data_IF_982531744873
#
_entry.id   IF_982531744873
#
_cell.length_a   1.000
_cell.length_b   1.000
_cell.length_c   1.000
_cell.angle_alpha   90.00
_cell.angle_beta   90.00
_cell.angle_gamma   90.00
#
_symmetry.space_group_name_H-M   'P 1'
#
loop_
_entity.id
_entity.type
_entity.pdbx_description
1 polymer ?
#
# COMPACT_ATOMS: atom_id res chain seq x y z
N UNK A 1 -11.12 -18.01 9.06
CA UNK A 1 -11.86 -18.58 7.56
C UNK A 1 -12.13 -17.02 6.84
N UNK A 2 -11.78 -17.11 5.37
CA UNK A 2 -11.91 -15.47 4.77
C UNK A 2 -13.29 -15.44 4.94
N UNK A 3 -14.05 -14.53 5.41
CA UNK A 3 -15.23 -13.56 5.24
C UNK A 3 -15.56 -13.20 3.64
N UNK A 4 -17.11 -13.58 3.32
CA UNK A 4 -17.43 -13.43 2.19
C UNK A 4 -16.97 -11.58 1.99
N UNK A 5 -17.06 -11.10 2.50
CA UNK A 5 -16.76 -10.12 2.36
C UNK A 5 -15.72 -9.47 1.94
N UNK A 6 -14.52 -10.05 2.15
CA UNK A 6 -12.94 -10.03 2.08
C UNK A 6 -12.47 -11.21 1.10
N UNK A 7 -13.15 -12.02 0.47
CA UNK A 7 -13.51 -12.79 -0.54
C UNK A 7 -13.64 -11.67 -2.00
N UNK A 8 -15.13 -11.35 -1.71
CA UNK A 8 -15.20 -10.11 -2.81
C UNK A 8 -14.77 -8.87 -3.02
N UNK A 9 -13.79 -8.18 -2.03
CA UNK A 9 -12.93 -7.30 -1.92
C UNK A 9 -11.63 -7.94 -3.07
N UNK A 10 -10.97 -9.56 -2.98
CA UNK A 10 -10.21 -10.03 -3.62
C UNK A 10 -10.78 -9.82 -4.89
N UNK A 11 -11.82 -10.28 -5.40
CA UNK A 11 -12.13 -10.72 -6.78
C UNK A 11 -12.65 -9.16 -7.44
N UNK A 12 -12.87 -8.21 -6.62
CA UNK A 12 -12.96 -6.89 -7.38
C UNK A 12 -11.58 -6.61 -7.69
N UNK A 13 -10.33 -6.53 -7.00
CA UNK A 13 -9.38 -6.33 -7.32
C UNK A 13 -9.26 -6.73 -8.17
N UNK A 14 -9.28 -8.22 -8.71
CA UNK A 14 -9.04 -9.34 -10.14
C UNK A 14 -9.68 -8.51 -10.82
N UNK A 15 -10.76 -7.81 -11.05
CA UNK A 15 -11.71 -7.45 -12.12
C UNK A 15 -11.22 -6.20 -12.26
N UNK A 16 -10.28 -5.11 -11.35
CA UNK A 16 -9.78 -4.04 -11.92
C UNK A 16 -8.79 -4.10 -12.67
N UNK A 17 -7.95 -4.92 -12.16
CA UNK A 17 -6.42 -5.67 -13.27
C UNK A 17 -7.07 -6.03 -14.41
N UNK A 18 -8.01 -7.15 -14.15
CA UNK A 18 -8.88 -8.05 -15.87
C UNK A 18 -9.19 -6.48 -16.33
N UNK A 19 -9.53 -5.88 -16.29
CA UNK A 19 -10.66 -4.68 -17.28
C UNK A 19 -9.38 -3.53 -17.68
N UNK A 20 -8.39 -3.55 -17.29
CA UNK A 20 -7.23 -2.41 -16.60
C UNK A 20 -6.10 -3.28 -18.14
N UNK A 21 -6.75 -4.80 -18.52
CA UNK A 21 -5.58 -5.26 -19.04
C UNK A 21 -4.80 -5.93 -19.32
N UNK A 22 -4.37 -5.92 -17.81
CA UNK A 22 -3.47 -7.01 -16.96
C UNK A 22 -3.78 -8.39 -17.24
N UNK A 23 -4.04 -9.08 -17.85
CA UNK A 23 -4.74 -10.61 -17.95
C UNK A 23 -3.32 -11.90 -16.99
N UNK A 24 -2.17 -11.14 -17.53
CA UNK A 24 -1.25 -12.07 -16.67
C UNK A 24 -1.51 -12.46 -15.18
N UNK A 25 -1.86 -13.47 -14.48
CA UNK A 25 -2.22 -13.88 -12.88
C UNK A 25 -0.66 -13.19 -12.23
N UNK A 26 1.11 -13.49 -12.82
CA UNK A 26 1.71 -13.03 -11.80
C UNK A 26 2.04 -12.17 -11.76
N UNK A 27 1.82 -10.96 -12.73
CA UNK A 27 2.06 -9.75 -12.90
C UNK A 27 1.39 -9.11 -11.89
N UNK A 28 -0.18 -9.38 -12.38
CA UNK A 28 -1.37 -9.06 -10.98
C UNK A 28 -0.72 -8.70 -9.35
N UNK A 29 -0.30 -10.69 -9.45
CA UNK A 29 0.25 -10.55 -7.91
C UNK A 29 0.94 -9.66 -7.31
N UNK A 30 2.32 -9.56 -8.24
CA UNK A 30 3.46 -8.60 -8.63
C UNK A 30 2.89 -7.11 -8.24
N UNK A 31 1.88 -6.60 -9.13
CA UNK A 31 2.22 -5.27 -9.36
C UNK A 31 0.79 -4.48 -7.60
N UNK A 32 0.32 -6.10 -7.22
CA UNK A 32 -0.55 -6.19 -5.56
C UNK A 32 0.51 -5.99 -5.08
N UNK A 33 1.70 -6.50 -4.72
CA UNK A 33 2.21 -6.55 -3.74
C UNK A 33 3.51 -5.09 -3.65
N UNK A 34 3.44 -5.04 -5.58
CA UNK A 34 4.24 -2.97 -5.12
C UNK A 34 3.17 -2.16 -4.78
N UNK A 35 1.86 -2.12 -4.93
CA UNK A 35 0.80 -1.59 -4.08
C UNK A 35 1.29 -1.56 -2.64
N UNK A 36 1.23 -2.44 -2.44
CA UNK A 36 1.26 -3.53 -0.53
C UNK A 36 2.24 -2.22 -0.12
N UNK A 37 3.40 -3.07 -0.40
CA UNK A 37 4.81 -2.40 0.13
C UNK A 37 5.05 -0.75 -0.08
N UNK A 38 4.86 0.07 -1.52
CA UNK A 38 4.79 1.38 -1.26
C UNK A 38 3.69 1.86 -0.32
N UNK A 39 2.00 1.10 -0.02
CA UNK A 39 1.41 1.70 1.10
C UNK A 39 1.86 1.69 2.45
N UNK A 40 2.76 0.76 2.70
CA UNK A 40 3.53 0.24 4.01
C UNK A 40 4.08 1.27 4.48
N UNK A 41 5.61 1.68 3.30
CA UNK A 41 6.01 2.99 3.37
C UNK A 41 6.08 4.16 3.42
N UNK A 42 4.53 4.25 2.69
CA UNK A 42 3.94 5.63 3.25
C UNK A 42 3.48 5.77 4.75
N UNK A 43 2.80 4.70 5.08
CA UNK A 43 2.24 4.78 6.58
C UNK A 43 3.10 4.77 7.79
N UNK A 44 4.65 4.40 7.21
CA UNK A 44 5.44 4.18 8.13
C UNK A 44 5.99 5.62 8.79
N UNK A 45 5.80 6.20 7.38
CA UNK A 45 6.36 7.61 6.91
C UNK A 45 5.56 8.91 7.69
N UNK A 46 3.76 8.27 7.59
CA UNK A 46 3.22 9.65 7.98
C UNK A 46 3.12 9.18 9.78
N UNK A 47 3.59 7.89 10.33
CA UNK A 47 3.22 7.37 11.89
C UNK A 47 5.00 8.60 12.34
N UNK A 48 6.27 8.75 11.64
CA UNK A 48 7.49 9.36 11.65
C UNK A 48 6.76 10.92 11.56
N UNK A 49 5.65 11.12 10.88
CA UNK A 49 5.40 12.81 10.69
C UNK A 49 4.90 13.17 11.70
N UNK A 50 3.50 12.66 12.38
CA UNK A 50 2.37 12.72 13.16
C UNK A 50 3.62 12.49 14.54
N UNK A 51 4.32 11.49 14.89
CA UNK A 51 5.67 11.96 15.88
C UNK A 51 6.33 12.94 16.63
N UNK A 52 7.16 13.40 14.89
CA UNK A 52 8.00 14.44 15.26
C UNK A 52 6.96 15.54 15.01
N UNK A 53 5.57 15.55 14.61
CA UNK A 53 4.59 17.31 14.94
C UNK A 53 4.37 17.48 16.53
N UNK A 54 4.17 16.07 17.05
CA UNK A 54 3.32 16.32 18.45
C UNK A 54 4.85 16.60 19.15
N UNK A 55 5.66 16.28 19.39
CA UNK A 55 7.21 16.34 19.84
C UNK A 55 7.94 17.63 19.64
N UNK A 56 7.19 18.15 18.53
CA UNK A 56 8.06 18.98 17.81
C UNK A 56 9.74 19.10 17.80
N UNK A 57 9.74 18.16 17.10
CA UNK A 57 11.40 17.66 16.86
C UNK A 57 11.28 17.10 15.68
N UNK A 58 12.63 17.27 15.25
CA UNK A 58 12.70 16.91 13.47
C UNK A 58 12.34 15.29 13.12
N UNK A 59 12.21 14.74 12.19
CA UNK A 59 11.72 13.54 11.87
C UNK A 59 12.94 12.46 12.16
N UNK A 60 13.02 11.97 12.88
CA UNK A 60 13.69 10.75 13.48
C UNK A 60 14.63 9.68 12.29
N UNK A 61 13.27 8.71 11.80
CA UNK A 61 13.32 7.62 10.87
C UNK A 61 12.61 8.50 8.99
N UNK A 62 13.17 8.84 8.35
CA UNK A 62 12.69 9.64 7.14
C UNK A 62 12.95 8.54 6.41
N UNK A 63 11.67 7.79 5.51
CA UNK A 63 11.60 6.86 4.43
C UNK A 63 11.82 7.61 3.30
N UNK A 64 11.20 8.93 2.65
CA UNK A 64 11.46 9.45 1.39
C UNK A 64 12.75 10.59 1.66
N UNK A 65 13.22 10.87 0.76
CA UNK A 65 14.16 11.98 0.46
C UNK A 65 13.25 13.32 0.54
N UNK A 66 13.83 14.52 0.66
CA UNK A 66 13.43 15.64 0.25
C UNK A 66 13.26 15.98 -1.05
N UNK A 67 12.66 16.37 -1.64
CA UNK A 67 12.26 16.61 -3.30
C UNK A 67 13.17 18.17 -3.93
#
# INVERSE_FOLDING_TARGET
>A
MLTGEIRNQIDQIWNAFWSGGISNPLEVIEQITYLLFIRRLDDLHTLEENKANRLKKPIERRVFPEG
#
